data_IF_427163903383
#
_entry.id   IF_427163903383
#
_cell.length_a   1.000
_cell.length_b   1.000
_cell.length_c   1.000
_cell.angle_alpha   90.00
_cell.angle_beta   90.00
_cell.angle_gamma   90.00
#
_symmetry.space_group_name_H-M   'P 1'
#
loop_
_entity.id
_entity.type
_entity.pdbx_description
1 polymer ?
#
# COMPACT_ATOMS: atom_id res chain seq x y z
N UNK A 1 1.53 -6.15 52.81
CA UNK A 1 1.37 -4.69 53.07
C UNK A 1 1.54 -3.58 52.24
N UNK A 2 0.67 -2.42 51.76
CA UNK A 2 -0.99 -2.61 52.05
C UNK A 2 -1.12 -1.89 50.24
N UNK A 3 -2.49 -2.34 49.88
CA UNK A 3 -3.56 -1.70 49.35
C UNK A 3 -3.60 -0.09 49.72
N UNK A 4 -3.71 0.82 48.13
CA UNK A 4 -4.61 2.04 48.93
C UNK A 4 -5.12 2.13 47.44
N UNK A 5 -6.70 2.42 47.96
CA UNK A 5 -7.86 2.87 47.05
C UNK A 5 -8.15 4.01 47.16
N UNK A 6 -8.70 4.33 46.29
CA UNK A 6 -9.60 5.65 46.20
C UNK A 6 -9.62 6.50 44.85
N UNK A 7 -10.35 7.16 44.30
CA UNK A 7 -11.86 7.58 44.09
C UNK A 7 -12.58 7.72 43.15
N UNK A 8 -13.74 7.42 43.37
CA UNK A 8 -14.87 7.36 42.16
C UNK A 8 -15.03 9.16 42.17
N UNK A 9 -15.22 9.71 40.66
CA UNK A 9 -16.15 10.81 40.58
C UNK A 9 -16.46 11.06 39.50
N UNK A 10 -18.43 10.86 39.60
CA UNK A 10 -19.40 10.95 38.89
C UNK A 10 -19.82 12.35 38.50
N UNK A 11 -19.58 12.78 37.31
CA UNK A 11 -20.38 14.18 37.26
C UNK A 11 -21.17 14.23 36.30
N UNK A 12 -22.49 13.99 36.41
CA UNK A 12 -23.83 14.44 35.36
C UNK A 12 -23.66 15.76 35.34
N UNK A 13 -24.08 16.11 33.77
CA UNK A 13 -24.28 17.40 33.32
C UNK A 13 -25.90 17.04 32.80
N UNK A 14 -27.20 17.94 33.89
CA UNK A 14 -28.10 17.88 32.75
C UNK A 14 -28.05 19.05 32.05
N UNK A 15 -28.75 18.93 31.14
CA UNK A 15 -28.89 20.34 30.60
C UNK A 15 -30.32 20.40 29.93
N UNK A 16 -31.00 21.49 29.92
CA UNK A 16 -32.03 21.40 30.25
C UNK A 16 -32.44 22.19 28.68
N UNK A 17 -33.62 21.74 28.18
CA UNK A 17 -34.45 21.96 26.81
C UNK A 17 -34.81 23.51 27.15
N UNK A 18 -35.02 24.65 26.43
CA UNK A 18 -35.76 25.57 26.51
C UNK A 18 -36.66 25.59 25.17
N UNK A 19 -37.89 25.73 25.64
CA UNK A 19 -39.12 25.69 24.16
C UNK A 19 -39.12 27.38 24.12
N UNK A 20 -39.10 27.71 23.03
CA UNK A 20 -39.48 29.04 22.32
C UNK A 20 -40.88 28.91 22.08
N UNK A 21 -41.98 29.65 22.72
CA UNK A 21 -43.31 29.81 22.31
C UNK A 21 -43.06 30.80 20.96
N UNK A 22 -44.01 30.84 20.23
CA UNK A 22 -44.43 31.53 18.70
C UNK A 22 -45.41 32.64 19.01
N UNK A 23 -45.10 33.55 19.28
CA UNK A 23 -46.46 34.71 19.02
C UNK A 23 -47.19 34.41 18.28
N UNK A 24 -48.31 34.75 17.64
CA UNK A 24 -48.91 34.74 16.05
C UNK A 24 -49.49 36.34 16.16
N UNK A 25 -48.44 36.96 14.59
CA UNK A 25 -49.30 38.44 14.08
C UNK A 25 -50.05 38.28 13.35
N UNK A 26 -51.21 39.39 13.51
CA UNK A 26 -52.37 39.04 13.10
C UNK A 26 -52.68 39.33 11.45
N UNK A 27 -53.17 38.88 10.65
CA UNK A 27 -53.44 38.88 9.09
C UNK A 27 -54.19 40.13 8.54
N UNK A 28 -53.60 40.95 8.49
CA UNK A 28 -53.67 42.38 7.33
C UNK A 28 -54.48 41.62 6.30
N UNK A 29 -55.82 41.92 5.90
CA UNK A 29 -56.59 41.23 4.63
C UNK A 29 -56.42 42.48 3.96
N UNK A 30 -56.10 42.19 2.44
CA UNK A 30 -55.65 43.15 1.63
C UNK A 30 -56.35 42.55 0.15
N UNK A 31 -57.33 43.48 -0.59
CA UNK A 31 -58.26 43.26 -1.27
C UNK A 31 -57.48 42.89 -2.87
N UNK A 32 -57.57 42.19 -3.59
CA UNK A 32 -56.73 41.45 -5.28
C UNK A 32 -56.92 42.59 -6.11
N UNK A 33 -56.07 43.36 -6.48
CA UNK A 33 -56.02 43.82 -7.48
C UNK A 33 -56.05 42.85 -8.89
N UNK A 34 -57.37 43.04 -9.38
CA UNK A 34 -56.74 41.80 -10.64
C UNK A 34 -55.50 42.51 -11.87
N UNK A 35 -54.60 41.73 -11.94
CA UNK A 35 -53.94 41.95 -12.58
C UNK A 35 -53.96 41.18 -13.83
N UNK A 36 -53.70 41.41 -15.30
CA UNK A 36 -53.87 40.85 -16.32
C UNK A 36 -53.22 39.68 -16.77
N UNK A 37 -54.01 38.77 -17.17
CA UNK A 37 -52.65 37.35 -17.34
C UNK A 37 -52.09 37.39 -18.50
N UNK A 38 -50.82 37.19 -17.93
CA UNK A 38 -49.82 37.07 -19.10
C UNK A 38 -49.92 36.00 -20.13
N UNK A 39 -49.86 36.31 -21.32
CA UNK A 39 -49.59 36.07 -22.43
C UNK A 39 -49.21 34.81 -22.84
N UNK A 40 -49.52 33.70 -22.46
CA UNK A 40 -48.33 32.40 -22.93
C UNK A 40 -47.75 32.68 -24.01
N UNK A 41 -46.34 32.51 -23.97
CA UNK A 41 -45.77 32.90 -25.65
C UNK A 41 -45.31 30.83 -25.21
N UNK A 42 -45.37 30.06 -26.53
CA UNK A 42 -45.34 29.05 -26.74
C UNK A 42 -43.93 28.88 -26.10
N UNK A 43 -44.00 27.51 -25.50
CA UNK A 43 -42.19 27.12 -25.09
C UNK A 43 -41.73 26.29 -26.37
N UNK A 44 -40.23 27.42 -26.64
CA UNK A 44 -39.34 27.06 -27.28
C UNK A 44 -38.78 25.69 -26.98
N UNK A 45 -38.89 24.17 -27.39
CA UNK A 45 -37.87 23.26 -26.96
C UNK A 45 -36.53 23.73 -26.48
N UNK A 46 -36.58 23.22 -25.06
CA UNK A 46 -35.26 23.45 -24.80
C UNK A 46 -34.63 21.62 -25.56
N UNK A 47 -33.10 22.27 -26.07
CA UNK A 47 -32.49 20.82 -26.06
C UNK A 47 -32.25 20.28 -25.16
N UNK A 48 -32.29 18.99 -25.31
CA UNK A 48 -32.51 17.91 -24.59
C UNK A 48 -30.70 17.63 -24.44
N UNK A 49 -30.24 17.56 -23.04
CA UNK A 49 -29.21 17.44 -23.03
C UNK A 49 -28.30 16.14 -23.75
N UNK A 50 -27.30 16.58 -24.46
CA UNK A 50 -26.32 15.08 -25.30
C UNK A 50 -25.85 14.60 -23.97
N UNK A 51 -26.28 13.17 -23.73
CA UNK A 51 -25.59 12.58 -23.28
C UNK A 51 -23.74 13.02 -23.07
N UNK A 52 -23.08 13.47 -22.10
CA UNK A 52 -21.70 13.60 -22.26
C UNK A 52 -20.99 12.18 -21.57
N UNK A 53 -20.68 11.09 -22.54
CA UNK A 53 -20.06 10.15 -22.28
C UNK A 53 -18.98 10.31 -21.26
N UNK A 54 -19.27 9.38 -19.67
CA UNK A 54 -17.83 9.50 -18.81
C UNK A 54 -16.32 8.90 -19.47
N UNK A 55 -15.72 9.54 -19.43
CA UNK A 55 -14.09 8.53 -20.28
C UNK A 55 -14.67 7.17 -19.63
N UNK A 56 -14.53 6.18 -19.69
CA UNK A 56 -14.38 5.33 -19.39
C UNK A 56 -12.58 4.83 -19.05
N UNK A 57 -12.88 4.31 -17.59
CA UNK A 57 -11.79 4.19 -16.67
C UNK A 57 -10.58 3.48 -18.05
N UNK A 58 -9.30 4.75 -18.24
CA UNK A 58 -8.29 3.63 -18.48
C UNK A 58 -7.33 2.56 -18.41
N UNK A 59 -7.62 1.15 -18.31
CA UNK A 59 -7.31 0.26 -17.67
C UNK A 59 -5.35 0.05 -17.58
N UNK A 60 -5.43 0.20 -16.75
CA UNK A 60 -3.86 0.17 -16.07
C UNK A 60 -3.13 -0.74 -16.90
N UNK A 61 -1.95 -0.32 -16.97
CA UNK A 61 -0.91 -1.11 -18.32
C UNK A 61 -0.26 -2.45 -17.42
N UNK A 62 -0.33 -3.22 -17.79
CA UNK A 62 0.59 -4.41 -17.16
C UNK A 62 2.07 -4.24 -16.90
N UNK A 63 2.62 -3.62 -17.80
CA UNK A 63 4.06 -3.47 -17.35
C UNK A 63 3.70 -2.09 -17.17
N UNK A 64 4.61 -1.73 -16.17
CA UNK A 64 4.84 -0.02 -15.91
C UNK A 64 5.89 0.16 -15.75
N UNK A 65 6.11 1.61 -14.86
CA UNK A 65 7.28 2.17 -14.05
C UNK A 65 6.24 2.96 -13.57
N UNK A 66 6.35 3.15 -11.99
CA UNK A 66 5.63 3.63 -10.63
C UNK A 66 6.55 4.43 -10.44
N UNK A 67 6.77 5.47 -9.68
CA UNK A 67 7.19 6.74 -9.29
C UNK A 67 6.75 7.55 -7.89
N UNK A 68 5.83 6.84 -7.86
CA UNK A 68 5.04 6.95 -6.27
C UNK A 68 4.67 8.72 -6.18
N UNK A 69 4.74 9.47 -6.98
CA UNK A 69 4.76 10.87 -7.38
C UNK A 69 3.04 11.45 -6.29
N UNK A 70 2.34 10.41 -6.35
CA UNK A 70 0.99 10.84 -5.88
C UNK A 70 0.25 9.82 -5.09
N UNK A 71 -0.19 9.20 -5.36
CA UNK A 71 -0.80 7.67 -4.50
C UNK A 71 -0.39 6.44 -4.98
N UNK A 72 -0.86 5.69 -3.91
CA UNK A 72 -0.86 4.22 -4.04
C UNK A 72 -2.13 3.54 -4.64
N UNK A 73 -2.91 4.17 -5.15
CA UNK A 73 -3.82 3.68 -5.91
C UNK A 73 -3.38 1.84 -6.88
N UNK A 74 -4.41 1.48 -6.33
CA UNK A 74 -3.88 -0.26 -7.05
C UNK A 74 -3.03 -0.66 -5.97
N UNK A 75 -2.53 -0.46 -4.98
CA UNK A 75 -1.47 -0.92 -4.44
C UNK A 75 -2.24 -1.47 -2.69
N UNK A 76 -1.98 -2.55 -2.83
CA UNK A 76 -2.52 -3.51 -1.61
C UNK A 76 -1.34 -3.37 -0.52
N UNK A 77 -1.56 -2.88 0.78
CA UNK A 77 -0.70 -2.66 2.10
C UNK A 77 -1.26 -4.79 2.44
N UNK A 78 -0.20 -5.03 2.61
CA UNK A 78 -0.37 -6.08 4.38
C UNK A 78 0.67 -6.12 5.21
N UNK A 79 0.78 -6.57 6.37
CA UNK A 79 1.44 -6.87 7.31
C UNK A 79 1.44 -8.39 7.77
N UNK A 80 2.46 -8.52 8.16
CA UNK A 80 2.68 -9.71 9.35
C UNK A 80 3.68 -9.32 10.56
N UNK A 81 3.70 -10.46 11.41
CA UNK A 81 4.29 -9.77 12.90
C UNK A 81 3.63 -9.34 13.62
N UNK A 82 4.42 -7.97 13.94
CA UNK A 82 4.01 -6.90 15.17
C UNK A 82 2.57 -6.49 14.85
N UNK A 83 1.75 -6.38 15.98
CA UNK A 83 0.07 -5.28 15.57
C UNK A 83 0.72 -3.94 15.46
N UNK A 84 1.65 -3.63 15.60
CA UNK A 84 1.90 -1.96 15.46
C UNK A 84 1.91 -1.53 14.33
N UNK A 85 0.70 -0.57 13.80
CA UNK A 85 0.74 -0.22 12.48
C UNK A 85 1.87 0.94 12.30
N UNK A 86 2.17 0.11 11.10
CA UNK A 86 3.54 1.09 9.91
C UNK A 86 3.02 2.41 9.71
N UNK A 87 3.89 3.26 9.29
CA UNK A 87 3.62 4.66 8.40
C UNK A 87 4.10 3.49 6.70
N UNK A 88 3.01 3.93 6.40
CA UNK A 88 2.90 3.83 4.81
C UNK A 88 2.77 4.52 3.94
N UNK A 89 3.27 5.41 2.79
CA UNK A 89 2.86 6.64 2.30
C UNK A 89 3.29 7.28 1.15
N UNK A 90 3.18 7.21 -0.18
CA UNK A 90 3.65 7.83 -1.37
C UNK A 90 3.87 9.36 -0.99
N UNK A 91 5.48 9.82 -0.95
CA UNK A 91 5.48 11.36 -0.30
C UNK A 91 6.51 11.99 -1.10
N UNK A 92 7.02 12.83 -1.84
CA UNK A 92 7.90 13.67 -2.51
C UNK A 92 8.91 12.61 -3.33
N UNK A 93 8.13 12.03 -4.47
CA UNK A 93 7.97 10.58 -5.08
C UNK A 93 8.70 9.62 -4.72
N UNK A 94 8.36 9.16 -3.40
CA UNK A 94 9.27 7.93 -3.18
C UNK A 94 7.59 7.19 -2.55
N UNK A 95 7.59 5.99 -2.28
CA UNK A 95 7.22 4.80 -1.16
C UNK A 95 7.79 5.09 0.02
N UNK A 96 7.72 5.45 0.96
CA UNK A 96 8.04 5.09 2.31
C UNK A 96 7.34 4.16 3.24
N UNK A 97 8.31 2.96 3.72
CA UNK A 97 7.90 2.25 4.38
C UNK A 97 8.46 2.50 5.78
N UNK A 98 8.21 3.18 6.71
CA UNK A 98 8.59 2.94 8.40
C UNK A 98 7.55 2.04 9.20
N UNK A 99 8.83 1.39 9.71
CA UNK A 99 8.18 0.49 10.81
C UNK A 99 9.47 1.01 12.01
N UNK A 100 8.29 1.51 13.15
CA UNK A 100 9.37 1.73 14.73
C UNK A 100 9.15 0.59 15.95
N UNK A 101 8.60 -0.34 14.83
CA UNK A 101 8.49 -1.91 15.82
C UNK A 101 9.14 -2.78 15.36
N UNK A 102 10.23 -3.81 16.18
CA UNK A 102 10.77 -4.90 15.53
C UNK A 102 9.62 -6.19 15.22
N UNK A 103 10.05 -6.78 14.60
CA UNK A 103 9.46 -8.13 13.64
C UNK A 103 8.34 -7.74 13.44
N UNK A 104 8.27 -6.58 12.22
CA UNK A 104 7.16 -6.60 11.38
C UNK A 104 7.66 -6.26 9.90
N UNK A 105 6.60 -7.17 8.89
CA UNK A 105 6.62 -7.26 7.62
C UNK A 105 6.23 -6.81 6.62
N UNK A 106 6.22 -5.73 6.02
CA UNK A 106 5.40 -5.23 5.04
C UNK A 106 5.30 -5.66 3.82
N UNK A 107 4.49 -5.58 3.03
CA UNK A 107 4.19 -5.87 1.68
C UNK A 107 3.25 -4.75 0.99
N UNK A 108 3.85 -4.38 -0.01
CA UNK A 108 3.25 -3.48 -0.86
C UNK A 108 3.20 -4.20 -2.20
N UNK A 109 1.72 -4.37 -2.37
CA UNK A 109 1.43 -5.73 -3.67
C UNK A 109 1.13 -4.77 -5.01
N UNK A 110 1.18 -5.19 -6.07
CA UNK A 110 0.10 -4.24 -7.22
C UNK A 110 -0.89 -5.26 -7.17
N UNK A 111 -1.91 -4.63 -6.97
CA UNK A 111 -3.45 -5.74 -6.88
C UNK A 111 -4.12 -5.94 -8.28
N UNK A 112 -3.94 -5.41 -9.57
CA UNK A 112 -4.29 -5.18 -10.81
C UNK A 112 -4.25 -6.12 -11.47
N UNK A 113 -2.80 -6.60 -11.06
CA UNK A 113 -2.54 -8.13 -12.41
C UNK A 113 -2.05 -8.94 -11.73
N UNK A 114 -1.51 -10.28 -12.02
CA UNK A 114 -1.19 -11.70 -12.19
C UNK A 114 -0.15 -12.31 -12.91
N UNK A 115 0.81 -12.24 -12.73
CA UNK A 115 1.82 -12.45 -13.61
C UNK A 115 2.09 -13.69 -13.62
N UNK A 116 3.22 -15.26 -14.55
CA UNK A 116 3.38 -15.76 -14.66
C UNK A 116 4.71 -15.52 -14.51
N UNK A 117 5.51 -15.27 -15.57
CA UNK A 117 6.76 -15.25 -15.96
C UNK A 117 7.02 -13.10 -16.03
N UNK A 118 7.35 -13.02 -14.56
CA UNK A 118 7.80 -11.24 -15.10
C UNK A 118 9.07 -10.85 -14.32
N UNK A 119 9.57 -10.13 -14.72
CA UNK A 119 10.66 -8.98 -14.16
C UNK A 119 10.63 -7.76 -13.34
N UNK A 120 10.67 -7.63 -11.83
CA UNK A 120 10.38 -6.61 -11.09
C UNK A 120 11.60 -6.04 -10.76
N UNK A 121 12.16 -4.77 -10.86
CA UNK A 121 13.24 -3.98 -10.26
C UNK A 121 12.29 -2.75 -9.90
N UNK A 122 13.36 -2.49 -8.84
CA UNK A 122 12.96 -1.26 -7.69
C UNK A 122 14.50 -0.56 -7.20
N UNK A 123 14.43 0.60 -7.31
CA UNK A 123 15.59 1.74 -6.82
C UNK A 123 15.11 2.17 -5.11
N UNK A 124 15.87 1.64 -4.29
CA UNK A 124 15.71 2.08 -2.95
C UNK A 124 16.83 2.36 -2.09
N UNK A 125 16.49 3.43 -1.15
CA UNK A 125 17.80 3.91 -0.13
C UNK A 125 16.83 3.30 1.19
N UNK A 126 17.85 2.62 2.29
CA UNK A 126 17.70 2.55 3.69
C UNK A 126 17.84 4.47 4.20
N UNK A 127 16.80 4.69 4.47
CA UNK A 127 16.66 6.06 4.68
C UNK A 127 17.80 6.39 6.51
N UNK A 128 16.93 5.04 7.61
CA UNK A 128 17.51 4.98 8.78
C UNK A 128 19.30 4.61 8.80
N UNK A 129 19.83 5.04 9.65
CA UNK A 129 21.07 4.42 10.12
C UNK A 129 21.15 2.69 10.43
N UNK A 130 20.44 2.22 11.01
CA UNK A 130 20.28 1.00 10.83
C UNK A 130 19.87 0.03 10.00
N UNK A 131 20.40 -1.35 9.95
CA UNK A 131 20.31 -2.48 8.57
C UNK A 131 19.19 -2.36 8.89
N UNK A 132 18.46 -2.58 7.59
CA UNK A 132 16.52 -2.88 7.31
C UNK A 132 16.93 -3.97 6.35
N UNK A 133 16.23 -5.08 6.12
CA UNK A 133 15.75 -5.64 4.90
C UNK A 133 14.94 -5.23 3.86
N UNK A 134 14.99 -5.12 3.08
CA UNK A 134 14.14 -4.99 1.89
C UNK A 134 14.17 -5.64 0.68
N UNK A 135 12.84 -5.49 -0.13
CA UNK A 135 12.90 -6.95 -1.04
C UNK A 135 11.81 -6.38 -2.19
N UNK A 136 11.89 -7.80 -2.77
CA UNK A 136 10.78 -7.70 -4.00
C UNK A 136 10.24 -9.21 -3.36
N UNK A 137 8.72 -8.75 -4.11
CA UNK A 137 8.25 -10.11 -4.22
C UNK A 137 7.21 -10.61 -5.95
N UNK A 138 7.79 -11.69 -6.17
CA UNK A 138 6.51 -11.99 -6.94
C UNK A 138 5.63 -13.72 -6.84
N UNK A 139 4.99 -13.80 -7.60
CA UNK A 139 4.15 -15.01 -7.64
C UNK A 139 3.19 -15.01 -6.20
N UNK A 140 2.86 -13.84 -5.80
CA UNK A 140 2.04 -13.94 -4.57
C UNK A 140 0.72 -14.31 -5.05
N UNK A 141 0.40 -15.32 -3.61
CA UNK A 141 -0.90 -15.38 -3.98
C UNK A 141 -1.47 -15.91 -2.49
N UNK A 142 -2.76 -15.35 -2.09
CA UNK A 142 -3.45 -15.50 -0.56
C UNK A 142 -3.75 -17.23 0.12
N UNK A 143 -3.63 -17.81 -0.68
CA UNK A 143 -3.45 -19.02 -0.22
C UNK A 143 -2.08 -19.84 -1.09
N UNK A 144 -1.50 -19.91 -1.85
CA UNK A 144 -0.51 -20.37 -2.66
C UNK A 144 0.62 -20.03 -1.71
N UNK A 145 0.76 -18.82 -1.34
CA UNK A 145 2.26 -17.73 -0.64
C UNK A 145 3.24 -17.39 -1.92
N UNK A 146 4.02 -17.06 -1.95
CA UNK A 146 5.16 -15.96 -2.35
C UNK A 146 6.26 -16.22 -2.53
N UNK A 147 7.05 -15.89 -3.36
CA UNK A 147 8.12 -15.92 -3.32
C UNK A 147 9.09 -14.03 -2.43
N UNK A 148 9.73 -13.97 -1.94
CA UNK A 148 11.04 -12.88 -1.63
C UNK A 148 12.35 -12.68 -1.80
N UNK A 149 12.31 -11.76 -2.19
CA UNK A 149 13.74 -11.59 -2.77
C UNK A 149 14.38 -10.58 -1.65
N UNK A 150 14.97 -10.45 -0.61
CA UNK A 150 15.67 -9.50 0.25
C UNK A 150 16.94 -9.23 0.20
N UNK A 151 17.18 -8.06 0.48
CA UNK A 151 18.58 -7.63 0.68
C UNK A 151 18.33 -6.74 2.01
N UNK A 152 19.08 -6.89 2.63
CA UNK A 152 19.98 -6.00 3.96
C UNK A 152 21.04 -5.37 3.96
N UNK A 153 20.97 -3.89 4.12
CA UNK A 153 22.17 -3.22 4.09
C UNK A 153 22.84 -3.46 4.90
N UNK A 154 23.00 -4.65 5.64
CA UNK A 154 24.70 -4.94 6.20
C UNK A 154 25.12 -6.02 5.27
N UNK A 155 24.90 -6.64 3.84
CA UNK A 155 25.35 -6.96 3.22
C UNK A 155 24.41 -8.16 2.78
N UNK A 156 24.21 -8.64 3.72
CA UNK A 156 23.41 -9.93 3.67
C UNK A 156 22.13 -9.88 2.67
N UNK A 157 22.10 -11.09 1.99
CA UNK A 157 20.58 -11.03 0.74
C UNK A 157 20.08 -12.45 1.56
N UNK A 158 18.65 -13.21 1.16
CA UNK A 158 17.87 -14.10 1.33
C UNK A 158 16.89 -14.22 0.11
N UNK A 159 16.27 -15.53 -0.28
CA UNK A 159 14.68 -15.65 -0.76
C UNK A 159 14.18 -16.80 0.03
N UNK A 160 13.22 -16.14 0.32
CA UNK A 160 12.29 -16.84 0.77
C UNK A 160 11.16 -17.84 -0.06
N UNK A 161 10.36 -18.78 0.65
CA UNK A 161 9.33 -19.06 0.31
C UNK A 161 8.05 -18.26 1.85
N UNK A 162 7.04 -17.73 1.30
CA UNK A 162 6.28 -17.35 2.19
C UNK A 162 5.10 -18.00 2.67
N UNK A 163 4.28 -18.04 3.50
CA UNK A 163 2.62 -18.36 3.28
C UNK A 163 2.08 -17.79 4.47
N UNK A 164 0.35 -17.23 4.21
CA UNK A 164 -0.19 -17.32 5.47
C UNK A 164 -0.68 -18.45 6.18
N UNK A 165 -0.54 -18.60 7.49
CA UNK A 165 -0.97 -19.12 8.30
C UNK A 165 -1.91 -18.48 8.92
N UNK A 166 -2.83 -17.46 8.96
CA UNK A 166 -3.79 -16.50 9.48
C UNK A 166 -3.28 -15.28 8.63
N UNK A 167 -4.54 -14.53 9.12
CA UNK A 167 -4.60 -13.21 8.93
C UNK A 167 -3.42 -12.41 10.22
N UNK A 168 -2.24 -11.68 9.16
CA UNK A 168 -1.44 -11.13 9.77
C UNK A 168 -0.04 -12.20 10.14
N UNK A 169 0.07 -13.42 10.40
CA UNK A 169 0.93 -14.55 10.87
C UNK A 169 1.48 -15.31 9.27
N UNK A 170 2.42 -15.15 9.23
CA UNK A 170 3.01 -15.75 8.19
C UNK A 170 4.14 -16.87 8.47
N UNK A 171 4.19 -17.90 7.98
CA UNK A 171 5.55 -18.99 7.53
C UNK A 171 6.34 -18.31 7.01
N UNK A 172 7.76 -18.26 6.69
CA UNK A 172 8.93 -18.78 6.11
C UNK A 172 9.27 -19.41 5.69
N UNK A 173 9.74 -19.89 4.77
CA UNK A 173 10.85 -21.06 4.53
C UNK A 173 12.01 -20.52 3.30
N UNK A 174 13.30 -20.85 3.77
CA UNK A 174 14.27 -20.26 2.87
C UNK A 174 14.20 -21.32 1.32
N UNK A 175 14.02 -20.57 0.46
CA UNK A 175 14.38 -21.40 -0.69
C UNK A 175 15.95 -21.76 -0.97
N UNK A 176 16.86 -20.55 -0.42
CA UNK A 176 17.85 -20.84 -0.59
C UNK A 176 18.48 -20.33 1.10
N UNK A 177 19.68 -21.23 1.65
CA UNK A 177 20.67 -20.25 2.84
C UNK A 177 20.87 -18.95 2.58
N UNK A 178 20.53 -18.02 3.38
CA UNK A 178 21.58 -16.87 3.58
C UNK A 178 22.91 -16.83 3.11
N UNK A 179 23.18 -15.46 1.98
CA UNK A 179 24.46 -15.26 1.70
C UNK A 179 24.62 -13.67 1.89
N UNK A 180 26.17 -13.74 1.40
CA UNK A 180 26.55 -11.90 1.49
C UNK A 180 27.03 -11.84 0.46
N UNK A 181 27.26 -10.61 -0.10
CA UNK A 181 27.54 -10.12 -1.13
C UNK A 181 28.35 -8.31 -0.86
N UNK A 182 29.46 -7.94 -1.73
CA UNK A 182 29.95 -6.23 -1.59
C UNK A 182 28.98 -5.92 -2.72
N UNK A 183 28.14 -6.47 -2.90
CA UNK A 183 27.68 -5.62 -4.32
C UNK A 183 26.29 -4.64 -3.24
N UNK A 184 25.86 -5.17 -2.45
CA UNK A 184 24.93 -4.65 -1.33
C UNK A 184 25.45 -3.30 -0.94
N UNK A 185 25.08 -2.02 -0.94
CA UNK A 185 25.63 -1.01 -0.48
C UNK A 185 25.03 -1.10 1.10
N UNK A 186 25.54 0.12 1.86
CA UNK A 186 24.68 0.17 3.74
C UNK A 186 24.25 1.52 3.30
N UNK A 187 23.51 1.23 4.35
CA UNK A 187 22.16 2.12 5.07
C UNK A 187 22.72 3.77 4.49
N UNK A 188 22.12 4.49 3.62
CA UNK A 188 22.17 5.55 3.10
C UNK A 188 22.80 6.01 1.96
N UNK A 189 22.81 4.66 1.19
CA UNK A 189 23.43 4.22 -0.42
C UNK A 189 21.91 4.38 -1.15
N UNK A 190 21.79 4.94 -2.48
CA UNK A 190 20.80 4.48 -3.21
C UNK A 190 21.40 3.40 -3.91
N UNK A 191 20.18 2.57 -4.56
CA UNK A 191 20.48 0.94 -4.94
C UNK A 191 19.46 0.60 -5.60
N UNK A 192 19.82 -0.52 -6.68
CA UNK A 192 18.86 -0.73 -7.01
C UNK A 192 18.83 -2.68 -7.68
N UNK A 193 17.48 -3.26 -7.04
CA UNK A 193 17.43 -4.65 -7.08
C UNK A 193 16.48 -5.25 -7.42
N UNK A 194 16.99 -6.39 -8.00
CA UNK A 194 15.53 -7.19 -9.38
C UNK A 194 15.11 -8.19 -9.10
N UNK A 195 14.51 -9.02 -9.01
CA UNK A 195 14.00 -10.05 -9.41
C UNK A 195 13.17 -10.69 -10.86
N UNK A 196 14.05 -11.49 -11.62
CA UNK A 196 13.09 -12.29 -12.46
C UNK A 196 12.79 -13.73 -12.33
N UNK A 197 11.00 -13.78 -11.98
CA UNK A 197 10.22 -15.03 -11.76
C UNK A 197 10.17 -15.12 -13.13
N UNK A 198 11.26 -16.45 -13.74
CA UNK A 198 10.54 -16.78 -15.56
C UNK A 198 10.65 -18.87 -15.09
N UNK A 199 9.44 -19.45 -15.65
CA UNK A 199 9.52 -20.48 -15.40
C UNK A 199 9.62 -21.09 -14.09
N UNK A 200 10.71 -21.96 -13.32
CA UNK A 200 10.89 -22.18 -12.07
C UNK A 200 11.95 -21.65 -11.51
N UNK A 201 12.91 -20.51 -12.03
CA UNK A 201 13.84 -20.15 -11.89
C UNK A 201 13.81 -18.29 -11.50
N UNK A 202 14.56 -18.47 -10.36
CA UNK A 202 14.39 -16.64 -9.66
C UNK A 202 16.14 -16.46 -10.29
N UNK A 203 15.70 -15.23 -10.45
CA UNK A 203 16.82 -14.88 -11.06
C UNK A 203 17.31 -13.59 -10.03
N UNK A 204 18.27 -13.14 -9.41
CA UNK A 204 18.06 -12.24 -8.61
C UNK A 204 19.20 -11.32 -9.17
N UNK A 205 19.04 -9.43 -8.96
CA UNK A 205 19.94 -8.74 -9.53
C UNK A 205 20.33 -7.77 -8.50
N UNK A 206 21.42 -7.12 -8.25
CA UNK A 206 21.83 -5.72 -7.35
C UNK A 206 22.43 -5.05 -8.30
N UNK A 207 22.24 -3.72 -8.68
CA UNK A 207 22.71 -2.81 -9.27
C UNK A 207 22.78 -3.50 -10.86
N UNK A 208 21.91 -3.89 -11.01
CA UNK A 208 21.83 -4.49 -12.79
C UNK A 208 22.85 -5.66 -13.10
N UNK A 209 23.58 -6.32 -11.92
CA UNK A 209 24.59 -7.39 -11.72
C UNK A 209 23.58 -8.91 -11.01
N UNK A 210 23.73 -9.91 -12.06
CA UNK A 210 23.31 -11.07 -11.68
C UNK A 210 24.09 -11.40 -10.67
N UNK A 211 23.55 -11.68 -9.35
CA UNK A 211 23.49 -12.23 -7.76
C UNK A 211 23.58 -13.58 -7.79
N UNK A 212 22.49 -14.22 -8.47
CA UNK A 212 22.44 -15.47 -8.01
C UNK A 212 20.89 -15.70 -9.03
N UNK A 213 21.02 -16.96 -9.69
CA UNK A 213 20.08 -17.98 -9.58
C UNK A 213 19.27 -18.96 -9.34
N UNK A 214 18.57 -19.45 -9.01
CA UNK A 214 17.71 -20.35 -8.23
C UNK A 214 16.55 -21.09 -8.84
N UNK A 215 16.78 -22.10 -8.26
CA UNK A 215 15.50 -23.41 -8.80
C UNK A 215 14.37 -23.35 -7.80
N UNK A 216 13.41 -22.74 -8.13
CA UNK A 216 12.38 -22.92 -7.07
C UNK A 216 11.15 -23.86 -7.41
N UNK A 217 11.59 -24.81 -8.43
CA UNK A 217 10.39 -26.07 -8.41
C UNK A 217 9.98 -26.53 -7.19
N UNK A 218 10.51 -26.77 -5.88
CA UNK A 218 9.82 -27.60 -5.15
C UNK A 218 8.96 -27.20 -4.30
N UNK A 219 8.25 -25.57 -4.90
CA UNK A 219 6.82 -24.19 -4.09
C UNK A 219 6.14 -24.67 -5.00
N UNK A 220 6.54 -24.54 -6.11
CA UNK A 220 5.50 -24.68 -7.95
C UNK A 220 4.46 -23.71 -7.92
N UNK A 221 4.88 -22.83 -7.49
CA UNK A 221 4.44 -21.25 -7.95
C UNK A 221 4.26 -20.93 -9.43
N UNK A 222 2.94 -20.63 -9.76
CA UNK A 222 3.20 -20.40 -11.46
C UNK A 222 3.25 -18.72 -11.25
N UNK A 223 2.06 -18.63 -10.99
CA UNK A 223 1.13 -16.70 -10.94
C UNK A 223 1.20 -16.43 -10.09
N UNK A 224 1.14 -15.06 -10.02
CA UNK A 224 0.55 -14.00 -8.60
C UNK A 224 0.81 -12.69 -8.85
N UNK A 225 0.68 -12.20 -7.75
CA UNK A 225 0.89 -10.39 -7.59
C UNK A 225 2.45 -10.73 -7.36
N UNK A 226 2.46 -9.37 -7.77
CA UNK A 226 4.71 -9.01 -7.60
C UNK A 226 3.92 -7.22 -6.59
N UNK A 227 5.22 -7.04 -6.19
CA UNK A 227 5.15 -6.38 -5.12
C UNK A 227 6.56 -6.01 -4.37
N UNK A 228 6.44 -4.64 -4.02
CA UNK A 228 7.77 -4.30 -2.42
C UNK A 228 7.78 -4.85 -1.23
N UNK A 229 8.84 -5.24 -0.66
CA UNK A 229 9.01 -5.32 1.22
C UNK A 229 9.87 -4.77 1.63
N UNK A 230 9.39 -5.07 2.58
CA UNK A 230 10.49 -4.34 3.55
C UNK A 230 9.95 -5.04 5.25
N UNK A 231 11.21 -5.47 6.28
CA UNK A 231 11.10 -5.82 7.49
C UNK A 231 12.35 -5.34 8.13
N UNK A 232 11.55 -5.11 9.51
CA UNK A 232 12.08 -4.98 10.53
C UNK A 232 12.32 -6.12 11.45
N UNK A 233 13.82 -6.53 11.78
CA UNK A 233 13.84 -7.36 12.88
C UNK A 233 14.16 -6.69 14.56
N UNK A 234 15.15 -6.96 14.89
CA UNK A 234 15.36 -6.15 15.99
C UNK A 234 16.07 -4.47 16.01
N UNK A 235 16.35 -4.82 14.71
CA UNK A 235 17.37 -3.62 14.27
C UNK A 235 15.70 -2.64 14.17
N UNK A 236 15.72 -1.23 14.80
CA UNK A 236 14.70 -0.02 14.55
C UNK A 236 15.36 1.17 14.91
N UNK A 237 14.64 2.46 14.14
CA UNK A 237 13.90 2.49 13.15
C UNK A 237 14.15 1.36 11.93
N UNK A 238 13.05 1.15 11.18
CA UNK A 238 13.11 0.96 9.45
C UNK A 238 12.87 2.25 8.58
N UNK A 239 13.33 2.47 7.71
CA UNK A 239 12.92 3.85 7.09
C UNK A 239 13.55 3.33 5.42
N UNK A 240 12.39 2.46 5.01
CA UNK A 240 13.23 1.97 3.23
C UNK A 240 12.23 3.05 2.41
N UNK A 241 12.94 3.42 1.55
CA UNK A 241 12.39 4.92 0.59
C UNK A 241 12.72 4.24 -0.58
N UNK A 242 11.48 3.91 -1.36
CA UNK A 242 11.47 2.99 -2.79
C UNK A 242 11.48 4.30 -3.91
N UNK A 243 11.90 4.66 -4.65
CA UNK A 243 12.12 6.19 -5.46
C UNK A 243 11.02 5.52 -7.18
N UNK A 244 11.54 4.33 -7.02
CA UNK A 244 10.24 3.57 -8.09
C UNK A 244 10.16 2.01 -8.51
N UNK A 245 9.77 1.38 -8.57
CA UNK A 245 9.46 0.25 -9.51
C UNK A 245 9.14 0.35 -10.77
N UNK A 246 9.52 -1.05 -11.29
CA UNK A 246 9.28 -1.33 -12.43
C UNK A 246 8.92 -2.61 -12.81
N UNK A 247 8.10 -2.88 -13.46
CA UNK A 247 7.15 -4.38 -14.04
C UNK A 247 7.35 -4.50 -15.12
N UNK A 248 7.93 -5.43 -15.82
CA UNK A 248 8.33 -5.82 -17.03
C UNK A 248 8.73 -7.26 -17.78
N UNK A 249 8.31 -7.02 -19.13
CA UNK A 249 8.46 -8.87 -19.24
C UNK A 249 9.77 -9.53 -18.80
N UNK A 250 10.37 -10.50 -18.75
CA UNK A 250 11.37 -11.06 -18.64
C UNK A 250 12.26 -11.47 -19.83
#
# INVERSE_FOLDING_TARGET
MPMKKLFLGCLLFITACQSVTATPTPATSLFPTSTPLPTLLPDTPTPEPTPTFEPSPTALPRFFTHEFDSSLAGWVILQAGNDSVPNVKAENGALLLQMDSPFTWLYTLYGPEEYDDVRIDAQFTNRAGTPASVGLVCRYGDEQGWYEFNVSTDGTYNILYGRWLSPGVAEYQPVTNDAATKLIQPSGETQTIGLLCKENILTLYVNDTVLRRVDATRFELKEGKVGLTAASYENIPVLAAFDWVKVSEP
#
